data_IF_994971611334
#
_entry.id   IF_994971611334
#
_cell.length_a   1.000
_cell.length_b   1.000
_cell.length_c   1.000
_cell.angle_alpha   90.00
_cell.angle_beta   90.00
_cell.angle_gamma   90.00
#
_symmetry.space_group_name_H-M   'P 1'
#
loop_
_entity.id
_entity.type
_entity.pdbx_description
1 polymer ?
#
# COMPACT_ATOMS: atom_id res chain seq x y z
N UNK A 1 -32.69 39.71 -22.20
CA UNK A 1 -32.49 38.04 -22.79
C UNK A 1 -31.24 38.33 -22.68
N UNK A 2 -30.04 39.22 -23.13
CA UNK A 2 -28.64 38.91 -23.26
C UNK A 2 -27.88 38.83 -21.67
N UNK A 3 -28.62 38.89 -20.72
CA UNK A 3 -28.31 38.90 -19.10
C UNK A 3 -28.07 37.53 -18.72
N UNK A 4 -29.31 36.70 -18.96
CA UNK A 4 -29.27 35.38 -18.99
C UNK A 4 -28.27 34.68 -19.90
N UNK A 5 -28.05 35.26 -20.91
CA UNK A 5 -27.01 34.05 -21.63
C UNK A 5 -25.45 34.21 -20.73
N UNK A 6 -25.18 35.61 -20.26
CA UNK A 6 -23.99 35.51 -19.40
C UNK A 6 -24.43 34.88 -18.38
N UNK A 7 -25.01 34.66 -17.18
CA UNK A 7 -25.46 33.66 -16.40
C UNK A 7 -24.99 32.83 -16.15
N UNK A 8 -25.95 31.70 -17.59
CA UNK A 8 -25.49 30.22 -18.04
C UNK A 8 -24.02 30.07 -18.47
N UNK A 9 -23.46 31.17 -19.19
CA UNK A 9 -21.70 30.99 -19.73
C UNK A 9 -20.85 30.88 -18.15
N UNK A 10 -21.64 31.75 -17.35
CA UNK A 10 -20.93 31.81 -15.67
C UNK A 10 -20.84 30.81 -15.33
N UNK A 11 -22.14 30.31 -14.91
CA UNK A 11 -22.56 29.07 -14.98
C UNK A 11 -21.81 27.63 -14.93
N UNK A 12 -22.00 27.40 -16.76
CA UNK A 12 -21.34 26.59 -17.19
C UNK A 12 -20.04 26.49 -16.84
N UNK A 13 -18.88 27.59 -16.92
CA UNK A 13 -17.98 27.33 -16.87
C UNK A 13 -17.65 27.39 -15.46
N UNK A 14 -18.14 27.52 -14.41
CA UNK A 14 -17.84 27.49 -12.96
C UNK A 14 -17.98 25.84 -12.73
N UNK A 15 -18.92 25.64 -13.34
CA UNK A 15 -19.43 23.76 -12.92
C UNK A 15 -18.13 23.04 -14.09
N UNK A 16 -17.98 23.13 -15.27
CA UNK A 16 -17.02 23.14 -15.99
C UNK A 16 -15.10 22.87 -15.34
N UNK A 17 -14.58 24.07 -14.80
CA UNK A 17 -13.78 24.53 -13.68
C UNK A 17 -14.25 23.59 -12.22
N UNK A 18 -15.04 23.21 -11.57
CA UNK A 18 -14.96 22.78 -10.51
C UNK A 18 -15.13 20.99 -11.11
N UNK A 19 -15.24 21.19 -12.18
CA UNK A 19 -15.26 19.18 -12.75
C UNK A 19 -14.11 19.42 -13.04
N UNK A 20 -13.53 19.92 -13.64
CA UNK A 20 -11.84 20.39 -13.94
C UNK A 20 -10.63 19.85 -13.25
N UNK A 21 -10.90 20.68 -12.15
CA UNK A 21 -10.35 20.41 -10.54
C UNK A 21 -10.71 19.72 -9.67
N UNK A 22 -11.59 18.87 -9.47
CA UNK A 22 -11.81 17.47 -9.07
C UNK A 22 -10.96 16.63 -9.60
N UNK A 23 -11.22 16.38 -11.28
CA UNK A 23 -10.99 15.53 -12.05
C UNK A 23 -8.99 15.56 -11.79
N UNK A 24 -7.87 16.44 -11.24
CA UNK A 24 -6.67 17.05 -11.31
C UNK A 24 -6.50 16.27 -9.99
N UNK A 25 -7.42 16.21 -9.25
CA UNK A 25 -6.49 15.98 -7.50
C UNK A 25 -6.71 14.40 -7.63
N UNK A 26 -7.86 13.94 -8.73
CA UNK A 26 -7.53 12.44 -8.78
C UNK A 26 -6.08 11.25 -9.18
N UNK A 27 -5.59 12.27 -10.11
CA UNK A 27 -4.51 11.81 -10.92
C UNK A 27 -3.03 11.74 -10.41
N UNK A 28 -2.80 12.58 -9.35
CA UNK A 28 -1.66 13.19 -8.75
C UNK A 28 -1.38 12.69 -7.25
N UNK A 29 -1.58 11.27 -6.63
CA UNK A 29 -1.43 10.72 -5.39
C UNK A 29 -0.40 9.82 -5.99
N UNK A 30 0.03 9.05 -7.11
CA UNK A 30 0.86 8.80 -7.69
C UNK A 30 2.63 9.20 -8.38
N UNK A 31 3.36 9.39 -7.34
CA UNK A 31 5.03 9.83 -8.19
C UNK A 31 5.00 10.94 -8.20
N UNK A 32 5.93 11.06 -6.71
CA UNK A 32 7.13 12.59 -6.70
C UNK A 32 7.80 11.63 -5.30
N UNK A 33 8.45 10.77 -5.53
CA UNK A 33 9.43 10.66 -4.32
C UNK A 33 10.31 9.84 -4.98
N UNK A 34 11.77 10.31 -5.42
CA UNK A 34 12.49 9.17 -5.75
C UNK A 34 12.75 7.73 -5.01
N UNK A 35 12.30 6.65 -6.28
CA UNK A 35 12.51 5.87 -5.91
C UNK A 35 13.32 4.81 -5.15
N UNK A 36 13.68 5.16 -4.04
CA UNK A 36 14.56 4.13 -3.02
C UNK A 36 13.96 3.08 -3.52
N UNK A 37 15.22 2.04 -3.51
CA UNK A 37 14.08 0.45 -3.56
C UNK A 37 13.60 -0.06 -2.72
N UNK A 38 12.71 0.12 -2.39
CA UNK A 38 11.98 -0.76 -1.33
C UNK A 38 11.50 -1.98 -1.48
N UNK A 39 12.46 -3.03 -0.68
CA UNK A 39 12.71 -4.44 -0.66
C UNK A 39 11.17 -4.87 -0.39
N UNK A 40 10.77 -4.71 0.79
CA UNK A 40 9.19 -5.50 1.14
C UNK A 40 7.99 -5.01 0.39
N UNK A 41 8.25 -3.87 -0.80
CA UNK A 41 7.12 -3.53 -1.82
C UNK A 41 5.99 -5.00 -1.71
N UNK A 42 5.25 -4.78 -1.16
CA UNK A 42 3.62 -5.29 -1.32
C UNK A 42 3.03 -5.34 -2.56
N UNK A 43 2.29 -6.17 -2.82
CA UNK A 43 1.39 -6.65 -4.69
C UNK A 43 0.14 -7.35 -3.92
N UNK A 44 -0.80 -7.55 -4.73
CA UNK A 44 -2.14 -8.08 -5.13
C UNK A 44 -2.41 -8.47 -6.42
N UNK A 45 -2.77 -9.24 -6.70
CA UNK A 45 -3.34 -9.76 -7.89
C UNK A 45 -4.89 -9.02 -8.44
N UNK A 46 -4.78 -8.08 -9.10
CA UNK A 46 -6.53 -8.04 -9.66
C UNK A 46 -7.08 -8.63 -10.14
N UNK A 47 -7.88 -9.89 -10.53
CA UNK A 47 -8.49 -10.41 -11.78
C UNK A 47 -9.34 -9.38 -12.34
N UNK A 48 -9.60 -9.84 -13.90
CA UNK A 48 -9.85 -9.01 -14.46
C UNK A 48 -11.58 -10.13 -14.68
N UNK A 49 -12.61 -9.34 -15.43
CA UNK A 49 -13.87 -9.78 -15.70
C UNK A 49 -13.81 -11.48 -15.76
N UNK A 50 -12.76 -11.84 -16.86
CA UNK A 50 -12.30 -13.29 -17.38
C UNK A 50 -11.34 -13.71 -16.99
N UNK A 51 -10.83 -13.51 -15.65
CA UNK A 51 -9.61 -14.53 -14.86
C UNK A 51 -9.94 -15.52 -14.73
N UNK A 52 -8.78 -16.31 -14.67
CA UNK A 52 -8.66 -17.47 -14.90
C UNK A 52 -8.85 -18.28 -13.29
N UNK A 53 -9.55 -19.52 -12.85
CA UNK A 53 -9.60 -19.80 -11.99
C UNK A 53 -8.40 -19.49 -11.06
N UNK A 54 -7.26 -20.02 -11.37
CA UNK A 54 -6.29 -19.83 -10.89
C UNK A 54 -5.96 -18.52 -9.84
N UNK A 55 -6.06 -17.24 -10.61
CA UNK A 55 -6.18 -15.63 -10.05
C UNK A 55 -7.33 -15.39 -9.07
N UNK A 56 -8.47 -15.99 -9.24
CA UNK A 56 -9.38 -16.21 -8.46
C UNK A 56 -8.77 -16.95 -7.26
N UNK A 57 -8.27 -17.61 -7.36
CA UNK A 57 -7.50 -18.55 -6.18
C UNK A 57 -6.87 -17.51 -5.15
N UNK A 58 -6.04 -16.61 -5.53
CA UNK A 58 -5.45 -16.41 -5.30
C UNK A 58 -5.60 -14.62 -4.95
N UNK A 59 -6.91 -14.16 -5.46
CA UNK A 59 -7.47 -13.03 -5.17
C UNK A 59 -7.64 -12.36 -3.30
N UNK A 60 -6.91 -11.04 -2.72
CA UNK A 60 -6.94 -11.23 -1.33
C UNK A 60 -5.27 -10.78 -1.25
N UNK A 61 -5.17 -12.51 -1.71
CA UNK A 61 -3.72 -12.50 -1.43
C UNK A 61 -2.19 -11.76 -1.47
N UNK A 62 -1.55 -11.42 -0.25
CA UNK A 62 -0.46 -10.40 -0.31
C UNK A 62 1.02 -11.09 -0.78
N UNK A 63 1.39 -10.65 -1.89
CA UNK A 63 2.91 -10.95 -2.45
C UNK A 63 4.27 -9.96 -2.23
N UNK A 64 5.40 -10.40 -1.63
CA UNK A 64 5.85 -9.50 -2.02
C UNK A 64 6.29 -9.43 -3.37
N UNK A 65 6.82 -7.94 -3.89
CA UNK A 65 6.82 -7.93 -5.11
C UNK A 65 7.69 -8.75 -6.39
N UNK A 66 8.74 -9.50 -5.40
CA UNK A 66 9.77 -10.34 -5.79
C UNK A 66 9.25 -11.72 -5.39
N UNK A 67 8.50 -11.54 -5.11
CA UNK A 67 7.80 -13.07 -4.63
C UNK A 67 6.59 -13.58 -5.54
N UNK A 68 5.97 -12.15 -6.10
CA UNK A 68 4.75 -12.96 -7.02
C UNK A 68 5.16 -13.72 -8.00
N UNK A 69 3.80 -14.40 -8.13
CA UNK A 69 3.79 -15.85 -9.17
C UNK A 69 3.87 -15.05 -10.62
N UNK A 70 4.86 -14.92 -11.61
CA UNK A 70 4.28 -14.33 -12.92
C UNK A 70 3.37 -14.33 -13.34
N UNK A 71 2.33 -13.39 -14.08
CA UNK A 71 1.34 -13.12 -14.83
C UNK A 71 1.83 -13.04 -15.93
N UNK A 72 0.88 -14.14 -17.51
CA UNK A 72 0.03 -15.27 -16.85
C UNK A 72 0.59 -16.76 -15.66
N UNK A 73 -0.57 -16.92 -15.31
CA UNK A 73 -0.54 -18.17 -14.24
C UNK A 73 -0.01 -19.44 -15.21
N UNK A 74 0.65 -20.09 -14.97
CA UNK A 74 1.34 -21.69 -15.56
C UNK A 74 0.00 -22.19 -15.98
N UNK A 75 -1.56 -22.24 -15.33
CA UNK A 75 -2.49 -22.80 -15.56
C UNK A 75 -3.46 -21.92 -16.00
N UNK A 76 -2.88 -20.82 -16.39
CA UNK A 76 -4.24 -19.71 -16.94
C UNK A 76 -4.87 -20.84 -18.33
N UNK A 77 -6.33 -20.49 -18.03
CA UNK A 77 -7.07 -21.15 -19.80
C UNK A 77 -7.68 -19.65 -19.90
N UNK A 78 -7.18 -18.74 -20.06
CA UNK A 78 -7.56 -17.64 -20.60
C UNK A 78 -6.96 -17.41 -21.89
N UNK A 79 -7.36 -16.74 -23.11
CA UNK A 79 -6.67 -16.35 -24.41
C UNK A 79 -6.78 -15.17 -24.40
N UNK A 80 -5.48 -14.47 -23.83
CA UNK A 80 -4.92 -13.16 -23.71
C UNK A 80 -5.18 -12.72 -22.18
N UNK A 81 -4.59 -13.22 -21.23
CA UNK A 81 -4.93 -12.97 -19.65
C UNK A 81 -4.61 -11.09 -19.12
N UNK A 82 -5.56 -10.69 -18.91
CA UNK A 82 -5.96 -9.32 -18.68
C UNK A 82 -5.69 -9.08 -17.00
N UNK A 83 -5.31 -9.86 -16.02
CA UNK A 83 -4.89 -9.49 -14.78
C UNK A 83 -3.83 -9.03 -14.56
N UNK A 84 -3.97 -8.07 -13.52
CA UNK A 84 -2.79 -7.52 -13.26
C UNK A 84 -2.31 -7.06 -11.73
N UNK A 85 -1.17 -6.76 -11.26
CA UNK A 85 -0.76 -6.54 -10.47
C UNK A 85 -1.55 -5.07 -10.19
N UNK A 86 -1.36 -4.87 -8.78
CA UNK A 86 -1.93 -3.69 -7.56
C UNK A 86 -0.37 -3.53 -6.65
N UNK A 87 -0.28 -2.30 -6.48
CA UNK A 87 1.04 -2.01 -5.67
C UNK A 87 0.00 -1.95 -4.14
N UNK A 88 0.09 -2.30 -3.51
CA UNK A 88 -0.40 -1.61 -1.85
C UNK A 88 0.91 -0.55 -1.95
N UNK A 89 0.11 0.65 -1.14
CA UNK A 89 0.62 1.32 -0.58
C UNK A 89 1.68 1.26 0.87
N UNK A 90 2.52 1.98 1.72
CA UNK A 90 3.41 1.23 2.83
C UNK A 90 2.62 2.06 3.54
N UNK A 91 1.91 1.33 4.44
CA UNK A 91 1.03 1.86 5.62
C UNK A 91 1.70 3.29 6.62
N UNK A 92 3.14 2.91 6.25
CA UNK A 92 3.79 4.33 6.48
C UNK A 92 3.97 5.50 5.96
N UNK A 93 2.78 5.74 5.33
CA UNK A 93 2.51 6.84 4.18
C UNK A 93 1.75 8.30 4.89
N UNK A 94 2.21 8.82 6.03
CA UNK A 94 2.09 9.18 6.66
C UNK A 94 3.28 9.62 8.31
N UNK A 95 3.61 10.96 8.35
CA UNK A 95 4.51 11.43 9.46
C UNK A 95 5.43 10.40 10.02
N UNK A 96 6.72 10.66 9.63
CA UNK A 96 8.27 10.30 9.81
C UNK A 96 8.16 10.11 11.73
N UNK A 97 8.53 8.85 12.03
CA UNK A 97 8.12 8.75 13.29
C UNK A 97 8.87 9.42 14.63
N UNK A 98 10.00 10.35 13.74
CA UNK A 98 10.92 11.44 14.49
C UNK A 98 9.37 12.62 14.72
N UNK A 99 9.41 13.14 13.94
CA UNK A 99 8.60 14.20 14.20
C UNK A 99 6.96 13.79 15.33
N UNK A 100 6.26 12.88 15.27
CA UNK A 100 5.67 12.34 15.67
C UNK A 100 6.08 12.15 17.48
N UNK A 101 7.50 12.11 17.42
CA UNK A 101 8.06 11.77 18.51
C UNK A 101 8.04 13.06 19.44
N UNK A 102 8.92 13.87 18.79
CA UNK A 102 9.19 15.03 19.16
C UNK A 102 7.67 16.16 19.31
N UNK A 103 6.51 15.48 18.73
CA UNK A 103 4.98 15.92 19.42
C UNK A 103 4.73 15.83 20.68
N UNK A 104 5.02 14.17 20.70
CA UNK A 104 4.90 13.60 21.99
C UNK A 104 5.45 14.21 23.61
N UNK A 105 6.67 14.22 23.17
CA UNK A 105 7.37 15.05 23.91
C UNK A 105 8.75 13.76 24.70
N UNK A 106 9.07 12.75 23.32
CA UNK A 106 9.98 12.37 23.84
C UNK A 106 11.69 12.64 23.11
N UNK A 107 12.40 12.93 23.70
CA UNK A 107 13.77 13.75 23.62
C UNK A 107 14.56 13.00 22.42
N UNK A 108 14.86 13.63 21.30
CA UNK A 108 15.73 13.60 19.67
C UNK A 108 16.30 11.84 20.25
N UNK A 109 16.96 11.87 20.75
CA UNK A 109 18.82 11.18 21.27
C UNK A 109 18.78 10.41 22.06
N UNK A 110 18.17 8.80 22.32
CA UNK A 110 18.58 7.88 22.89
C UNK A 110 19.37 7.06 21.72
N UNK A 111 19.77 7.03 21.24
CA UNK A 111 20.41 6.82 19.60
C UNK A 111 21.76 6.35 19.68
N UNK A 112 22.54 6.40 21.10
CA UNK A 112 23.33 5.93 21.36
C UNK A 112 23.85 4.73 22.63
N UNK A 113 22.53 4.32 23.13
CA UNK A 113 22.72 3.62 24.29
C UNK A 113 21.66 2.43 24.02
N UNK A 114 21.99 1.14 24.29
CA UNK A 114 21.12 0.13 24.59
C UNK A 114 21.06 0.11 25.41
N UNK A 115 19.70 0.54 26.05
CA UNK A 115 18.86 0.78 27.43
C UNK A 115 18.55 -0.07 27.87
N UNK A 116 19.11 -1.87 27.11
CA UNK A 116 18.44 -2.90 27.72
C UNK A 116 19.29 -3.38 29.01
N UNK A 117 19.60 -2.74 30.12
CA UNK A 117 20.49 -3.30 31.19
C UNK A 117 19.61 -4.20 31.86
N UNK A 118 18.82 -5.07 31.56
CA UNK A 118 18.39 -6.38 32.15
C UNK A 118 18.53 -7.20 31.91
N UNK A 119 18.88 -8.41 33.29
CA UNK A 119 18.87 -9.84 32.62
C UNK A 119 17.20 -10.64 32.28
N UNK A 120 17.64 -11.05 31.23
CA UNK A 120 16.38 -11.75 30.47
C UNK A 120 15.60 -12.68 31.80
N UNK A 121 14.68 -12.14 32.39
CA UNK A 121 13.85 -13.14 33.39
C UNK A 121 13.06 -14.04 32.50
N UNK A 122 13.15 -14.13 31.35
CA UNK A 122 12.50 -16.29 30.63
C UNK A 122 13.27 -16.96 31.36
N UNK A 123 13.42 -17.77 32.66
CA UNK A 123 13.56 -18.79 32.46
C UNK A 123 12.68 -19.76 31.85
N UNK A 124 13.26 -20.83 30.85
CA UNK A 124 12.97 -21.18 30.20
C UNK A 124 12.71 -22.78 31.29
N UNK A 125 11.11 -22.84 31.29
CA UNK A 125 10.69 -23.82 32.31
C UNK A 125 11.14 -24.97 31.27
N UNK A 126 12.36 -26.17 31.46
CA UNK A 126 12.45 -27.05 30.75
C UNK A 126 11.38 -28.29 30.88
N UNK A 127 10.52 -28.37 29.87
CA UNK A 127 9.94 -29.57 29.81
C UNK A 127 10.86 -30.57 29.51
N UNK A 128 11.62 -31.25 30.08
CA UNK A 128 12.29 -32.54 30.77
C UNK A 128 10.67 -33.31 30.86
N UNK A 129 9.94 -34.16 29.42
CA UNK A 129 9.40 -35.17 29.35
C UNK A 129 9.18 -35.63 27.74
N UNK A 130 9.51 -36.67 27.11
CA UNK A 130 10.00 -37.91 27.83
C UNK A 130 10.26 -38.78 26.42
N UNK A 131 11.20 -39.51 26.38
CA UNK A 131 11.74 -40.47 25.58
C UNK A 131 10.12 -41.98 25.49
N UNK A 132 9.52 -41.76 24.59
CA UNK A 132 9.18 -42.96 23.92
C UNK A 132 9.93 -43.81 22.86
N UNK A 133 10.24 -45.25 23.34
CA UNK A 133 10.43 -46.35 22.35
C UNK A 133 9.05 -46.40 21.53
#
# INVERSE_FOLDING_TARGET
MSIWLFVIYVLVGLVGWLWWTRMRVDGQREASGNPTPRPYRCVVIKPHDDACPGVRRLEGKRFLARAAPPLPLDDCSGFGCRCRYAHLADRRDGECRRLNARQRGLPPDSVNGDQRSGSDRRRYDTFASGAAH
#
